data_IF_238396618552
#
_entry.id   IF_238396618552
#
_cell.length_a   1.000
_cell.length_b   1.000
_cell.length_c   1.000
_cell.angle_alpha   90.00
_cell.angle_beta   90.00
_cell.angle_gamma   90.00
#
_symmetry.space_group_name_H-M   'P 1'
#
loop_
_entity.id
_entity.type
_entity.pdbx_description
1 polymer ?
#
# COMPACT_ATOMS: atom_id res chain seq x y z
N UNK A 1 -8.59 -22.05 3.02
CA UNK A 1 -9.57 -21.16 2.39
C UNK A 1 -9.70 -20.27 1.97
N UNK A 2 -8.86 -19.14 1.95
CA UNK A 2 -9.30 -17.62 1.38
C UNK A 2 -8.46 -17.72 0.21
N UNK A 3 -7.33 -18.85 -0.43
CA UNK A 3 -6.75 -18.91 -1.50
C UNK A 3 -8.22 -19.26 -2.86
N UNK A 4 -9.22 -20.36 -2.03
CA UNK A 4 -10.08 -21.18 -2.62
C UNK A 4 -11.08 -20.52 -2.84
N UNK A 5 -11.32 -19.35 -2.40
CA UNK A 5 -12.60 -18.29 -2.32
C UNK A 5 -12.28 -17.56 -3.54
N UNK A 6 -11.04 -16.87 -3.47
CA UNK A 6 -10.47 -16.01 -4.47
C UNK A 6 -10.38 -16.25 -5.95
N UNK A 7 -9.87 -17.34 -5.83
CA UNK A 7 -9.79 -18.36 -7.43
C UNK A 7 -11.58 -18.41 -7.61
N UNK A 8 -12.49 -18.94 -6.81
CA UNK A 8 -13.60 -19.13 -6.97
C UNK A 8 -14.19 -17.98 -7.81
N UNK A 9 -13.99 -16.90 -7.09
CA UNK A 9 -14.00 -15.35 -7.54
C UNK A 9 -13.92 -14.99 -8.83
N UNK A 10 -12.82 -15.28 -8.94
CA UNK A 10 -12.01 -14.99 -10.29
C UNK A 10 -12.72 -15.84 -11.75
N UNK A 11 -13.31 -17.16 -11.09
CA UNK A 11 -13.68 -17.96 -12.12
C UNK A 11 -15.37 -16.99 -12.43
N UNK A 12 -15.95 -16.92 -11.40
CA UNK A 12 -16.96 -16.35 -11.43
C UNK A 12 -17.18 -14.50 -12.62
N UNK A 13 -16.05 -14.34 -11.98
CA UNK A 13 -15.67 -12.89 -13.14
C UNK A 13 -15.14 -13.46 -14.39
N UNK A 14 -14.71 -14.79 -14.76
CA UNK A 14 -14.12 -15.02 -16.19
C UNK A 14 -16.05 -15.97 -16.39
N UNK A 15 -16.41 -16.38 -15.86
CA UNK A 15 -17.98 -16.60 -16.50
C UNK A 15 -18.68 -15.35 -16.72
N UNK A 16 -19.14 -14.54 -16.17
CA UNK A 16 -20.11 -13.24 -16.12
C UNK A 16 -19.40 -12.21 -17.23
N UNK A 17 -17.83 -12.84 -17.25
CA UNK A 17 -17.75 -11.82 -18.55
C UNK A 17 -17.73 -12.89 -19.78
N UNK A 18 -17.27 -13.74 -20.09
CA UNK A 18 -17.52 -14.87 -21.33
C UNK A 18 -19.00 -15.22 -21.84
N UNK A 19 -19.68 -14.85 -20.55
CA UNK A 19 -21.20 -15.21 -20.87
C UNK A 19 -22.12 -14.13 -21.05
N UNK A 20 -21.25 -12.29 -21.41
CA UNK A 20 -21.98 -11.38 -21.51
C UNK A 20 -22.85 -10.65 -20.68
N UNK A 21 -22.83 -11.07 -19.28
CA UNK A 21 -23.73 -10.76 -18.68
C UNK A 21 -23.33 -10.26 -16.91
N UNK A 22 -21.83 -9.88 -17.38
CA UNK A 22 -21.25 -8.66 -16.46
C UNK A 22 -21.41 -7.63 -16.48
N UNK A 23 -22.69 -7.44 -14.99
CA UNK A 23 -22.85 -5.96 -14.56
C UNK A 23 -21.95 -5.26 -13.46
N UNK A 24 -22.46 -3.82 -12.89
CA UNK A 24 -21.41 -3.54 -12.22
C UNK A 24 -21.78 -3.89 -10.98
N UNK A 25 -22.97 -4.56 -10.25
CA UNK A 25 -23.12 -4.78 -9.18
C UNK A 25 -22.85 -6.40 -9.00
N UNK A 26 -22.45 -7.40 -9.94
CA UNK A 26 -21.88 -8.51 -9.47
C UNK A 26 -20.11 -8.32 -9.32
N UNK A 27 -19.73 -7.14 -10.26
CA UNK A 27 -18.18 -6.54 -10.05
C UNK A 27 -17.99 -5.77 -8.44
N UNK A 28 -18.59 -5.37 -8.31
CA UNK A 28 -19.46 -4.76 -6.43
C UNK A 28 -19.11 -5.99 -5.73
N UNK A 29 -20.09 -7.21 -5.55
CA UNK A 29 -20.34 -8.00 -5.07
C UNK A 29 -19.13 -9.07 -5.20
N UNK A 30 -18.08 -9.41 -5.93
CA UNK A 30 -17.41 -9.85 -6.32
C UNK A 30 -16.03 -9.59 -5.41
N UNK A 31 -16.34 -8.18 -5.63
CA UNK A 31 -15.06 -7.45 -5.03
C UNK A 31 -14.94 -6.96 -3.72
N UNK A 32 -16.03 -6.89 -3.14
CA UNK A 32 -16.77 -7.25 -1.26
C UNK A 32 -16.09 -8.04 -0.86
N UNK A 33 -16.33 -9.64 -1.52
CA UNK A 33 -16.08 -10.49 -1.20
C UNK A 33 -14.48 -10.85 -1.07
N UNK A 34 -13.64 -10.76 -2.41
CA UNK A 34 -12.77 -10.22 -2.53
C UNK A 34 -11.60 -9.50 -1.38
N UNK A 35 -12.48 -8.62 -1.11
CA UNK A 35 -11.49 -7.15 -0.10
C UNK A 35 -11.91 -8.22 1.32
N UNK A 36 -13.00 -9.04 1.85
CA UNK A 36 -12.91 -9.74 2.54
C UNK A 36 -12.58 -10.65 2.92
N UNK A 37 -11.76 -11.28 1.69
CA UNK A 37 -10.82 -12.58 2.06
C UNK A 37 -9.45 -12.20 1.97
N UNK A 38 -8.94 -10.75 1.46
CA UNK A 38 -8.27 -10.36 1.88
C UNK A 38 -7.73 -9.85 2.93
N UNK A 39 -8.44 -9.63 4.08
CA UNK A 39 -8.30 -8.83 5.30
C UNK A 39 -8.13 -10.00 6.31
N UNK A 40 -8.30 -11.45 6.23
CA UNK A 40 -7.93 -12.68 6.58
C UNK A 40 -6.75 -13.16 6.42
N UNK A 41 -6.35 -12.92 5.03
CA UNK A 41 -5.71 -13.82 4.21
C UNK A 41 -4.11 -12.83 4.54
N UNK A 42 -3.75 -11.88 5.07
CA UNK A 42 -2.88 -10.87 5.17
C UNK A 42 -2.09 -10.95 6.39
N UNK A 43 -2.97 -11.02 7.69
CA UNK A 43 -2.81 -11.74 8.97
C UNK A 43 -2.16 -12.85 8.61
N UNK A 44 -2.87 -13.73 8.06
CA UNK A 44 -2.00 -15.57 8.34
C UNK A 44 -0.71 -15.45 7.25
N UNK A 45 -0.72 -14.96 6.53
CA UNK A 45 0.22 -15.09 5.49
C UNK A 45 1.84 -14.44 6.47
N UNK A 46 1.41 -13.19 7.12
CA UNK A 46 2.57 -12.74 7.33
C UNK A 46 2.92 -13.17 9.03
N UNK A 47 1.52 -14.32 9.51
CA UNK A 47 1.97 -15.41 10.61
C UNK A 47 2.64 -16.43 10.26
N UNK A 48 2.58 -16.63 9.26
CA UNK A 48 3.19 -18.61 8.78
C UNK A 48 4.38 -17.87 8.29
N UNK A 49 4.81 -17.20 7.77
CA UNK A 49 6.74 -17.29 7.64
C UNK A 49 7.23 -17.60 8.61
N UNK A 50 6.87 -16.65 10.12
CA UNK A 50 7.78 -16.95 10.97
C UNK A 50 7.95 -18.38 11.60
N UNK A 51 6.73 -19.20 11.44
CA UNK A 51 5.99 -20.54 11.81
C UNK A 51 6.64 -21.32 11.05
N UNK A 52 7.27 -21.38 9.92
CA UNK A 52 7.70 -22.29 9.01
C UNK A 52 9.14 -22.12 8.90
N UNK A 53 10.31 -21.42 9.14
CA UNK A 53 11.44 -21.31 9.20
C UNK A 53 12.08 -21.42 10.76
N UNK A 54 13.22 -22.02 11.23
CA UNK A 54 13.82 -21.98 11.94
C UNK A 54 14.43 -20.86 12.18
N UNK A 55 14.35 -20.13 13.28
CA UNK A 55 14.77 -18.94 14.11
C UNK A 55 16.12 -18.34 13.59
N UNK A 56 16.77 -19.02 13.33
CA UNK A 56 17.96 -18.95 12.80
C UNK A 56 18.32 -18.00 11.40
N UNK A 57 17.28 -18.56 10.10
CA UNK A 57 17.14 -17.96 8.94
C UNK A 57 15.86 -17.44 8.83
N UNK A 58 15.32 -16.98 9.72
CA UNK A 58 14.24 -16.14 10.05
C UNK A 58 14.45 -14.72 9.54
N UNK A 59 15.15 -14.22 9.15
CA UNK A 59 15.20 -12.96 8.85
C UNK A 59 15.55 -12.81 6.91
N UNK A 60 16.39 -13.74 7.18
CA UNK A 60 16.35 -14.07 5.35
C UNK A 60 15.35 -14.46 4.68
N UNK A 61 14.54 -15.54 5.51
CA UNK A 61 12.72 -16.00 5.16
C UNK A 61 11.96 -14.69 4.75
N UNK A 62 12.09 -13.77 5.60
CA UNK A 62 11.22 -12.16 5.89
C UNK A 62 11.57 -11.36 4.78
N UNK A 63 13.07 -10.95 4.83
CA UNK A 63 13.29 -10.24 3.59
C UNK A 63 13.37 -11.08 2.25
N UNK A 64 13.15 -12.23 1.79
CA UNK A 64 12.04 -13.19 0.31
C UNK A 64 11.47 -13.03 0.61
N UNK A 65 10.21 -12.92 1.65
CA UNK A 65 8.83 -13.07 1.26
C UNK A 65 8.71 -11.39 0.94
N UNK A 66 8.91 -10.42 1.88
CA UNK A 66 8.84 -9.35 1.06
C UNK A 66 9.40 -9.03 0.02
N UNK A 67 10.01 -9.45 -0.42
CA UNK A 67 10.97 -9.29 -1.77
C UNK A 67 9.95 -9.57 -2.74
N UNK A 68 9.53 -10.42 -2.40
CA UNK A 68 8.57 -11.64 -3.66
C UNK A 68 7.10 -10.44 -3.63
N UNK A 69 6.78 -9.99 -2.46
CA UNK A 69 5.63 -9.39 -2.16
C UNK A 69 5.33 -8.19 -3.17
N UNK A 70 6.88 -7.41 -2.78
CA UNK A 70 6.83 -6.09 -3.57
C UNK A 70 7.09 -5.99 -5.36
N UNK A 71 8.11 -7.13 -5.42
CA UNK A 71 7.69 -7.74 -7.03
C UNK A 71 6.55 -7.90 -7.44
N UNK A 72 5.61 -8.51 -6.91
CA UNK A 72 4.23 -8.67 -6.89
C UNK A 72 3.43 -7.51 -7.50
N UNK A 73 3.63 -6.56 -6.53
CA UNK A 73 2.89 -5.36 -6.39
C UNK A 73 3.59 -4.18 -8.08
N UNK A 74 4.86 -4.56 -7.86
CA UNK A 74 5.33 -3.88 -8.88
C UNK A 74 4.83 -4.28 -10.50
N UNK A 75 4.70 -5.61 -10.61
CA UNK A 75 4.49 -6.50 -11.62
C UNK A 75 3.26 -6.62 -11.80
N UNK A 76 2.27 -6.77 -11.27
CA UNK A 76 1.08 -7.32 -11.32
C UNK A 76 0.48 -6.45 -12.00
N UNK A 77 0.28 -5.18 -11.91
CA UNK A 77 -0.26 -4.33 -12.55
C UNK A 77 0.00 -3.79 -14.00
N UNK A 78 1.37 -4.07 -14.05
CA UNK A 78 2.21 -4.06 -15.84
C UNK A 78 1.26 -5.29 -16.58
N UNK A 79 1.90 -6.50 -15.87
CA UNK A 79 1.44 -7.82 -16.51
C UNK A 79 0.17 -7.80 -16.47
N UNK A 80 -0.92 -7.54 -15.71
CA UNK A 80 -2.61 -7.31 -15.89
C UNK A 80 -3.09 -6.42 -16.73
N UNK A 81 -2.48 -5.14 -17.17
CA UNK A 81 -2.37 -3.99 -17.99
C UNK A 81 -2.02 -4.74 -19.63
N UNK A 82 -0.66 -5.57 -19.51
CA UNK A 82 -0.53 -6.37 -21.13
C UNK A 82 -1.39 -7.55 -21.11
N UNK A 83 -1.63 -8.12 -20.38
CA UNK A 83 -2.76 -9.32 -20.39
C UNK A 83 -3.80 -8.81 -21.22
N UNK A 84 -4.61 -7.82 -20.80
CA UNK A 84 -5.81 -6.99 -21.02
C UNK A 84 -5.97 -6.85 -22.49
N UNK A 85 -4.49 -6.52 -23.18
CA UNK A 85 -4.73 -7.19 -24.73
C UNK A 85 -5.15 -8.16 -25.12
N UNK A 86 -5.31 -9.27 -24.71
CA UNK A 86 -5.49 -10.79 -25.06
C UNK A 86 -7.30 -10.50 -24.32
N UNK A 87 -7.44 -9.34 -24.20
CA UNK A 87 -9.14 -9.74 -23.84
C UNK A 87 -9.28 -10.06 -22.33
N UNK A 88 -10.28 -8.70 -21.53
CA UNK A 88 -10.50 -9.14 -20.38
C UNK A 88 -11.13 -10.83 -19.31
N UNK A 89 -11.65 -11.49 -20.56
CA UNK A 89 -11.17 -12.98 -20.00
C UNK A 89 -9.92 -13.62 -19.86
N UNK A 90 -8.58 -13.34 -20.43
CA UNK A 90 -7.67 -13.55 -20.00
C UNK A 90 -6.92 -13.48 -18.65
N UNK A 91 -7.26 -11.94 -18.34
CA UNK A 91 -6.81 -11.97 -17.36
C UNK A 91 -7.08 -12.43 -16.13
N UNK A 92 -8.52 -13.08 -16.22
CA UNK A 92 -9.04 -13.81 -15.20
C UNK A 92 -8.74 -14.96 -15.07
N UNK A 93 -8.72 -15.58 -16.65
CA UNK A 93 -8.29 -17.31 -16.52
C UNK A 93 -6.84 -17.11 -15.98
N UNK A 94 -5.99 -16.22 -16.22
CA UNK A 94 -4.56 -16.76 -15.62
C UNK A 94 -4.46 -16.19 -14.14
N UNK A 95 -5.39 -15.14 -13.38
CA UNK A 95 -5.66 -14.87 -11.89
C UNK A 95 -6.06 -16.46 -11.42
N UNK A 96 -7.00 -17.24 -11.91
CA UNK A 96 -7.80 -18.09 -11.78
C UNK A 96 -6.56 -19.44 -11.72
N UNK A 97 -5.62 -19.80 -12.74
CA UNK A 97 -4.79 -20.73 -12.67
C UNK A 97 -3.30 -20.14 -11.39
N UNK A 98 -3.33 -19.39 -11.27
CA UNK A 98 -1.78 -18.89 -10.69
C UNK A 98 -2.67 -18.93 -9.39
N UNK A 99 -3.95 -18.51 -8.93
CA UNK A 99 -4.41 -18.94 -7.48
C UNK A 99 -4.97 -20.33 -7.71
N UNK A 100 -5.40 -21.24 -8.14
CA UNK A 100 -5.16 -22.47 -7.94
C UNK A 100 -3.89 -23.14 -7.64
N UNK A 101 -2.76 -22.91 -8.39
CA UNK A 101 -1.53 -23.23 -8.71
C UNK A 101 -1.11 -22.78 -6.91
N UNK A 102 -1.61 -21.67 -6.65
CA UNK A 102 -1.00 -20.93 -5.19
C UNK A 102 -1.80 -22.14 -4.29
N UNK A 103 -3.02 -22.24 -3.90
CA UNK A 103 -3.87 -23.03 -3.29
C UNK A 103 -3.23 -24.68 -3.22
N UNK A 104 -2.73 -25.54 -4.32
CA UNK A 104 -2.01 -26.32 -4.44
C UNK A 104 -0.87 -26.49 -3.68
N UNK A 105 -0.21 -25.40 -3.92
CA UNK A 105 1.20 -25.30 -2.91
C UNK A 105 1.26 -25.11 -1.41
N UNK A 106 0.20 -24.29 -1.48
CA UNK A 106 0.19 -24.07 0.30
C UNK A 106 -0.26 -25.20 1.10
N UNK A 107 -0.99 -26.38 0.20
CA UNK A 107 -1.51 -27.70 0.84
C UNK A 107 -0.23 -28.47 0.88
N UNK A 108 0.68 -28.37 0.07
CA UNK A 108 1.98 -29.14 0.56
C UNK A 108 2.68 -28.85 1.80
N UNK A 109 2.17 -27.45 2.35
CA UNK A 109 3.46 -27.09 3.43
C UNK A 109 2.67 -28.08 4.57
N UNK A 110 4.13 -28.54 5.18
CA UNK A 110 3.91 -29.40 6.35
C UNK A 110 3.79 -28.57 7.64
N UNK A 111 2.83 -28.07 8.12
CA UNK A 111 3.06 -27.24 9.21
C UNK A 111 2.58 -28.09 10.51
N UNK A 112 3.43 -27.65 11.08
CA UNK A 112 3.43 -28.51 12.97
C UNK A 112 3.21 -27.09 13.79
N UNK A 113 1.68 -27.37 14.09
CA UNK A 113 1.06 -26.66 14.63
C UNK A 113 1.78 -26.97 16.04
N UNK A 114 2.45 -26.13 16.59
CA UNK A 114 2.81 -25.77 18.64
C UNK A 114 2.19 -24.93 18.80
N UNK A 115 1.11 -24.92 19.26
CA UNK A 115 0.08 -24.36 19.78
C UNK A 115 0.78 -22.90 20.67
N UNK A 116 1.36 -22.19 20.74
CA UNK A 116 1.69 -21.13 21.12
C UNK A 116 0.46 -19.86 20.94
N UNK A 117 -0.56 -20.35 21.96
CA UNK A 117 -1.82 -19.29 22.17
C UNK A 117 -1.17 -18.20 22.56
N UNK A 118 -0.92 -17.16 21.35
CA UNK A 118 -0.56 -15.89 20.95
C UNK A 118 -2.33 -15.37 21.18
N UNK A 119 -2.74 -14.82 22.54
CA UNK A 119 -3.74 -14.48 22.58
C UNK A 119 -4.11 -13.11 22.47
N UNK A 120 -4.09 -12.63 21.12
CA UNK A 120 -4.71 -11.70 20.80
C UNK A 120 -5.72 -10.73 21.82
N UNK A 121 -4.84 -9.92 22.63
CA UNK A 121 -5.79 -9.33 23.45
C UNK A 121 -5.91 -7.89 23.29
N UNK A 122 -7.11 -7.62 23.03
CA UNK A 122 -7.85 -6.14 22.34
C UNK A 122 -7.16 -5.41 23.36
N UNK A 123 -6.62 -5.79 25.01
CA UNK A 123 -5.69 -5.21 25.89
C UNK A 123 -4.41 -4.31 25.35
N UNK A 124 -4.06 -5.50 24.69
CA UNK A 124 -2.65 -5.27 24.29
C UNK A 124 -2.62 -4.52 22.69
N UNK A 125 -3.59 -4.60 22.10
CA UNK A 125 -3.81 -3.19 20.98
C UNK A 125 -4.13 -1.54 21.80
N UNK A 126 -4.62 -1.84 22.65
CA UNK A 126 -4.99 -0.62 23.97
C UNK A 126 -3.54 0.19 24.29
N UNK A 127 -2.81 -1.24 24.82
CA UNK A 127 -2.01 -0.61 25.09
C UNK A 127 -0.64 -0.30 24.14
N UNK A 128 -0.71 -0.11 22.69
CA UNK A 128 0.03 -0.45 22.02
C UNK A 128 -0.29 1.50 21.40
N UNK A 129 -2.01 1.36 21.23
CA UNK A 129 -2.42 3.20 21.05
C UNK A 129 -1.95 3.35 21.94
N UNK A 130 -2.33 3.49 23.10
CA UNK A 130 -1.64 4.59 24.74
C UNK A 130 0.06 4.56 24.26
N UNK A 131 0.45 3.75 24.00
CA UNK A 131 1.83 4.02 23.70
C UNK A 131 2.40 4.87 22.71
N UNK A 132 1.68 5.12 21.48
CA UNK A 132 2.22 6.08 20.72
C UNK A 132 1.40 6.79 20.81
N UNK A 133 0.18 7.16 21.55
CA UNK A 133 -0.48 8.78 21.80
C UNK A 133 0.52 9.29 22.95
N UNK A 134 1.13 8.89 24.10
CA UNK A 134 2.43 9.38 25.26
C UNK A 134 3.71 9.43 24.19
N UNK A 135 3.88 8.92 23.12
CA UNK A 135 5.12 9.45 22.19
C UNK A 135 5.24 10.24 21.04
N UNK A 136 5.10 11.46 21.61
CA UNK A 136 5.08 12.83 20.15
C UNK A 136 5.66 12.28 19.09
N UNK A 137 6.86 11.99 19.29
CA UNK A 137 7.64 11.55 18.03
C UNK A 137 6.68 10.70 17.05
N UNK A 138 6.19 9.41 17.49
CA UNK A 138 5.82 8.40 16.78
C UNK A 138 4.17 9.06 16.67
N UNK A 139 3.49 9.93 17.29
CA UNK A 139 2.39 10.04 16.61
C UNK A 139 2.28 11.13 15.57
N UNK A 140 3.44 11.70 15.48
CA UNK A 140 3.99 13.05 14.82
C UNK A 140 4.16 12.13 13.47
N UNK A 141 4.72 11.06 13.16
CA UNK A 141 4.92 10.39 11.92
C UNK A 141 4.40 9.13 11.74
N UNK A 142 3.40 9.04 12.29
CA UNK A 142 2.43 7.62 12.00
C UNK A 142 0.80 8.49 11.61
N UNK A 143 0.53 9.73 12.21
CA UNK A 143 -0.18 10.41 11.64
C UNK A 143 0.27 11.64 10.83
N UNK A 144 1.30 11.93 10.54
CA UNK A 144 1.67 12.71 9.46
C UNK A 144 1.32 12.39 7.67
N UNK A 145 1.73 10.54 8.25
CA UNK A 145 1.50 9.61 6.55
C UNK A 145 0.12 9.12 6.84
N UNK A 146 -0.90 8.76 7.91
CA UNK A 146 -2.02 8.68 7.86
C UNK A 146 -2.95 9.29 6.84
N UNK A 147 -2.53 11.44 7.23
CA UNK A 147 -3.36 11.81 6.66
C UNK A 147 -2.77 12.24 5.13
N UNK A 148 -1.17 12.45 5.18
CA UNK A 148 -0.64 12.19 3.77
C UNK A 148 -1.03 11.55 2.46
N UNK A 149 -1.50 10.22 3.24
CA UNK A 149 -2.03 8.86 2.39
C UNK A 149 -3.32 9.19 2.58
N UNK A 150 -4.32 9.23 3.21
CA UNK A 150 -5.98 9.53 3.19
C UNK A 150 -6.29 10.95 2.24
N UNK A 151 -5.77 11.95 2.11
CA UNK A 151 -5.88 12.66 1.31
C UNK A 151 -4.80 12.57 -0.23
N UNK A 152 -4.02 11.90 -0.48
CA UNK A 152 -2.64 11.75 -1.47
C UNK A 152 -3.49 10.83 -2.12
N UNK A 153 -4.17 9.82 -1.93
CA UNK A 153 -4.51 8.50 -2.42
C UNK A 153 -5.09 8.40 -4.06
N UNK A 154 -4.04 8.87 -5.30
CA UNK A 154 -4.61 8.64 -6.52
C UNK A 154 -5.16 7.70 -6.84
N UNK A 155 -4.87 5.96 -6.45
CA UNK A 155 -4.71 5.02 -7.05
C UNK A 155 -5.52 4.82 -7.45
N UNK A 156 -6.98 5.18 -6.89
CA UNK A 156 -8.52 4.97 -7.18
C UNK A 156 -9.02 5.05 -8.68
N UNK A 157 -8.34 6.38 -9.16
CA UNK A 157 -8.67 7.41 -9.83
C UNK A 157 -8.25 7.23 -11.12
N UNK A 158 -6.25 6.71 -11.22
CA UNK A 158 -5.87 6.26 -12.22
C UNK A 158 -6.84 5.52 -13.44
N UNK A 159 -7.32 5.11 -13.37
CA UNK A 159 -8.34 4.00 -14.53
C UNK A 159 -9.18 5.31 -15.27
N UNK A 160 -9.76 6.48 -14.51
CA UNK A 160 -10.13 7.48 -14.69
C UNK A 160 -9.44 8.32 -16.13
N UNK A 161 -8.24 8.83 -15.39
CA UNK A 161 -7.18 8.95 -15.79
C UNK A 161 -6.53 8.99 -17.19
N UNK A 162 -6.61 7.63 -17.28
CA UNK A 162 -5.53 6.78 -18.23
C UNK A 162 -6.67 6.77 -19.12
N UNK A 163 -7.92 6.57 -18.88
CA UNK A 163 -9.49 6.20 -19.87
C UNK A 163 -9.41 7.65 -20.70
N UNK A 164 -9.88 8.93 -19.86
CA UNK A 164 -10.16 10.09 -20.09
C UNK A 164 -9.71 11.37 -20.17
N UNK A 165 -8.30 11.12 -19.49
CA UNK A 165 -7.35 12.30 -19.58
C UNK A 165 -6.36 12.20 -20.94
N UNK A 166 -5.43 10.82 -20.47
CA UNK A 166 -4.64 10.61 -21.45
C UNK A 166 -5.25 9.98 -22.57
N UNK A 167 -6.20 9.25 -22.45
CA UNK A 167 -6.69 8.67 -23.92
C UNK A 167 -5.59 7.18 -24.16
N UNK A 168 -5.37 6.32 -23.15
CA UNK A 168 -4.53 5.42 -23.35
C UNK A 168 -4.85 4.34 -22.57
N UNK A 169 -4.98 3.11 -23.32
CA UNK A 169 -5.06 1.93 -22.89
C UNK A 169 -5.13 1.19 -21.90
N UNK A 170 -5.70 -0.12 -21.73
CA UNK A 170 -5.09 -0.72 -20.54
C UNK A 170 -3.73 -0.54 -20.08
N UNK A 171 -2.47 -0.82 -20.97
CA UNK A 171 -1.07 -0.80 -21.03
C UNK A 171 -0.88 0.41 -20.44
N UNK A 172 -1.43 1.68 -20.76
CA UNK A 172 -1.11 2.91 -19.89
C UNK A 172 -1.62 2.97 -18.76
N UNK A 173 -2.59 2.31 -18.12
CA UNK A 173 -2.99 2.32 -16.81
C UNK A 173 -2.26 1.47 -16.62
N UNK A 174 -1.49 -0.03 -16.84
CA UNK A 174 -0.81 -0.68 -16.37
C UNK A 174 0.40 0.37 -15.81
N UNK A 175 1.33 1.00 -16.57
CA UNK A 175 2.18 1.98 -17.01
C UNK A 175 2.32 3.20 -15.15
N UNK A 176 1.16 3.72 -15.51
CA UNK A 176 0.50 4.25 -14.04
C UNK A 176 0.59 3.99 -12.99
N UNK A 177 0.11 2.65 -12.68
CA UNK A 177 -0.28 2.13 -11.58
C UNK A 177 1.13 1.44 -11.44
N UNK A 178 2.15 1.10 -12.45
CA UNK A 178 3.67 0.42 -11.65
C UNK A 178 4.79 1.46 -11.39
N UNK A 179 4.10 2.88 -11.90
CA UNK A 179 5.13 4.15 -11.70
C UNK A 179 5.55 4.55 -10.30
N UNK A 180 4.34 4.30 -9.57
CA UNK A 180 5.04 4.76 -8.20
C UNK A 180 6.12 3.75 -7.37
N UNK A 181 5.80 2.10 -8.35
CA UNK A 181 6.71 0.96 -7.20
C UNK A 181 7.76 1.08 -7.97
N UNK A 182 7.71 1.47 -9.29
CA UNK A 182 9.41 1.97 -9.79
C UNK A 182 10.34 2.93 -8.92
N UNK A 183 9.01 4.02 -8.26
CA UNK A 183 9.82 5.36 -7.50
C UNK A 183 10.58 4.53 -6.93
N UNK A 184 9.58 3.88 -5.96
CA UNK A 184 9.77 2.83 -4.83
C UNK A 184 11.07 1.96 -4.65
N UNK A 185 11.18 1.94 -5.19
CA UNK A 185 12.73 0.71 -6.01
C UNK A 185 13.80 1.52 -6.14
N UNK A 186 13.83 2.39 -6.79
CA UNK A 186 14.74 3.27 -7.25
C UNK A 186 15.36 4.02 -5.81
N UNK A 187 14.17 4.64 -5.06
CA UNK A 187 14.64 5.17 -3.58
C UNK A 187 15.34 3.74 -2.44
N UNK A 188 14.25 2.99 -3.02
CA UNK A 188 15.06 1.80 -1.87
C UNK A 188 16.68 1.32 -2.12
N UNK A 189 17.04 1.18 -3.48
CA UNK A 189 18.41 1.23 -3.79
C UNK A 189 19.73 2.40 -3.63
N UNK A 190 18.90 3.36 -3.23
CA UNK A 190 19.66 4.93 -3.31
C UNK A 190 19.87 4.88 -1.70
N UNK A 191 19.19 4.44 -0.68
CA UNK A 191 19.15 4.23 0.64
C UNK A 191 19.92 3.41 0.89
N UNK A 192 20.01 2.29 0.47
CA UNK A 192 20.93 0.90 0.90
C UNK A 192 22.07 1.61 0.62
N UNK A 193 22.93 1.92 -0.64
CA UNK A 193 23.70 2.96 -0.71
C UNK A 193 24.53 4.11 -0.16
N UNK A 194 23.45 4.87 0.71
CA UNK A 194 24.22 6.02 1.17
C UNK A 194 22.40 6.33 2.77
N UNK A 195 22.92 5.47 3.58
CA UNK A 195 22.21 5.11 4.78
C UNK A 195 22.12 6.86 5.23
N UNK A 196 20.78 7.05 6.07
CA UNK A 196 20.39 8.59 6.87
C UNK A 196 20.66 8.26 7.57
N UNK A 197 21.80 9.11 8.20
CA UNK A 197 22.47 9.33 9.33
C UNK A 197 22.00 10.37 10.40
N UNK A 198 21.55 11.42 9.56
CA UNK A 198 21.28 12.79 10.50
C UNK A 198 19.92 14.04 9.55
N UNK A 199 19.59 14.65 10.53
CA UNK A 199 18.17 15.47 9.62
C UNK A 199 17.36 14.64 9.66
N UNK A 200 16.78 14.05 10.14
CA UNK A 200 15.73 12.53 9.77
C UNK A 200 14.32 13.45 9.51
N UNK A 201 14.07 13.75 10.72
CA UNK A 201 12.64 14.55 10.64
C UNK A 201 12.70 15.69 9.93
N UNK A 202 13.11 16.52 9.38
CA UNK A 202 13.54 17.40 7.99
C UNK A 202 13.31 16.40 7.09
N UNK A 203 13.99 15.63 7.04
CA UNK A 203 13.73 14.98 5.46
C UNK A 203 12.26 13.93 5.26
N UNK A 204 11.47 13.65 6.53
CA UNK A 204 10.51 12.99 6.24
C UNK A 204 9.83 14.22 6.12
N UNK A 205 9.25 14.93 6.50
CA UNK A 205 8.42 16.52 6.18
C UNK A 205 8.78 16.84 4.86
N UNK A 206 9.98 16.98 4.64
CA UNK A 206 10.43 16.87 3.12
C UNK A 206 10.11 16.20 1.76
N UNK A 207 9.73 14.61 2.47
CA UNK A 207 9.48 13.72 1.60
C UNK A 207 7.94 14.01 1.46
N UNK A 208 7.73 13.74 2.49
CA UNK A 208 6.13 13.75 2.18
C UNK A 208 5.62 15.10 1.15
N UNK A 209 6.33 16.78 1.45
CA UNK A 209 5.73 17.59 1.17
C UNK A 209 6.40 17.54 -0.54
N UNK A 210 7.31 16.30 -1.22
CA UNK A 210 7.66 16.16 -2.73
C UNK A 210 6.21 15.02 -2.92
N UNK A 211 5.88 14.07 -1.88
CA UNK A 211 5.07 13.57 -2.39
C UNK A 211 3.50 14.52 -3.20
N UNK A 212 3.48 15.35 -2.10
CA UNK A 212 2.08 16.27 -2.18
C UNK A 212 2.29 17.58 -3.34
N UNK A 213 3.69 17.82 -3.84
CA UNK A 213 3.75 18.25 -4.84
C UNK A 213 3.73 17.19 -6.13
N UNK A 214 4.17 16.59 -5.96
CA UNK A 214 4.30 15.19 -7.06
C UNK A 214 2.63 14.66 -7.50
N UNK A 215 1.97 14.79 -6.43
CA UNK A 215 0.63 14.63 -6.02
C UNK A 215 -0.21 15.70 -7.43
N UNK A 216 0.32 16.74 -6.88
CA UNK A 216 -0.27 18.29 -7.48
C UNK A 216 -0.02 18.04 -8.93
N UNK A 217 1.29 17.96 -9.37
CA UNK A 217 1.95 17.84 -11.04
C UNK A 217 0.99 17.04 -11.68
N UNK A 218 0.56 15.67 -10.86
CA UNK A 218 0.25 14.56 -11.76
C UNK A 218 -1.28 15.16 -11.97
N UNK A 219 -1.93 15.41 -10.88
CA UNK A 219 -3.35 15.67 -11.10
C UNK A 219 -3.67 17.04 -12.26
N UNK A 220 -2.95 18.27 -12.49
CA UNK A 220 -2.60 18.80 -13.11
C UNK A 220 -1.92 18.74 -14.51
N UNK A 221 -1.23 17.65 -14.62
CA UNK A 221 -0.95 17.03 -15.97
C UNK A 221 -1.95 16.82 -16.99
N UNK A 222 -1.58 17.11 -18.22
CA UNK A 222 -2.17 16.30 -19.06
C UNK A 222 -1.30 15.62 -20.13
N UNK A 223 -0.25 15.77 -19.57
CA UNK A 223 0.65 14.81 -20.34
C UNK A 223 1.39 13.90 -20.11
N UNK A 224 1.11 12.30 -20.49
CA UNK A 224 1.22 11.35 -19.99
C UNK A 224 2.63 10.85 -19.49
N UNK A 225 3.79 11.24 -20.31
CA UNK A 225 4.96 11.15 -19.86
C UNK A 225 5.45 11.70 -18.58
N UNK A 226 4.68 13.09 -18.48
CA UNK A 226 5.36 13.99 -17.02
C UNK A 226 4.25 13.40 -15.82
N UNK A 227 3.43 12.64 -16.43
CA UNK A 227 2.31 12.09 -15.28
C UNK A 227 2.95 10.47 -14.46
N UNK A 228 3.73 10.20 -15.30
CA UNK A 228 4.66 8.88 -15.01
C UNK A 228 5.25 9.16 -14.12
N UNK A 229 6.82 10.38 -14.61
CA UNK A 229 7.40 10.62 -13.84
C UNK A 229 7.13 11.48 -12.41
N UNK A 230 6.14 12.28 -12.21
CA UNK A 230 5.08 13.02 -11.25
C UNK A 230 4.85 11.27 -10.31
N UNK A 231 3.96 10.25 -10.90
CA UNK A 231 4.08 9.00 -10.11
C UNK A 231 5.62 8.53 -9.73
N UNK A 232 6.34 8.35 -10.05
CA UNK A 232 7.99 7.94 -9.87
C UNK A 232 8.01 8.80 -8.68
N UNK A 233 8.35 10.03 -8.84
CA UNK A 233 8.53 11.08 -7.70
C UNK A 233 7.84 10.80 -6.51
N UNK A 234 6.57 10.65 -6.25
CA UNK A 234 5.40 10.54 -5.52
C UNK A 234 5.93 8.96 -4.92
N UNK A 235 6.01 7.84 -5.31
CA UNK A 235 6.56 6.36 -4.84
C UNK A 235 7.47 6.50 -4.60
N UNK A 236 8.33 7.18 -5.16
CA UNK A 236 9.85 7.08 -4.33
C UNK A 236 9.87 7.84 -3.31
N UNK A 237 9.49 9.38 -2.79
CA UNK A 237 9.23 10.18 -1.94
C UNK A 237 8.42 9.51 -0.62
N UNK A 238 7.33 8.74 -1.00
CA UNK A 238 6.64 7.62 -0.07
C UNK A 238 7.42 6.84 0.41
N UNK A 239 8.00 5.79 -0.20
CA UNK A 239 9.09 4.87 0.27
C UNK A 239 10.15 5.73 1.12
N UNK A 240 10.59 6.87 1.23
CA UNK A 240 11.40 7.56 1.87
C UNK A 240 10.75 7.68 3.21
N UNK A 241 9.50 7.90 3.44
CA UNK A 241 9.01 8.24 4.39
C UNK A 241 8.39 7.06 5.06
N UNK A 242 8.28 6.08 4.14
CA UNK A 242 7.91 5.19 5.03
C UNK A 242 9.50 4.22 5.60
N UNK A 243 10.32 4.15 4.89
CA UNK A 243 11.71 3.70 5.86
C UNK A 243 11.89 4.64 6.83
N UNK A 244 11.72 5.74 7.35
CA UNK A 244 12.29 6.37 8.31
C UNK A 244 11.14 6.36 9.50
N UNK A 245 9.79 6.21 9.27
CA UNK A 245 8.78 6.27 10.18
C UNK A 245 8.42 4.48 10.30
N UNK A 246 8.92 3.44 9.53
CA UNK A 246 9.50 2.06 9.91
C UNK A 246 10.80 2.04 10.87
N UNK A 247 11.80 3.10 10.32
CA UNK A 247 13.51 2.85 11.30
C UNK A 247 12.69 3.64 13.11
N UNK A 248 11.84 4.66 12.70
CA UNK A 248 11.35 5.71 13.95
C UNK A 248 10.60 4.29 15.11
N UNK A 249 9.79 3.71 14.48
CA UNK A 249 9.32 2.88 15.12
C UNK A 249 9.75 1.89 15.49
N UNK A 250 10.35 0.98 14.89
CA UNK A 250 11.77 0.25 15.69
C UNK A 250 12.71 0.49 16.99
N UNK A 251 12.88 1.72 16.66
CA UNK A 251 13.82 2.37 17.95
C UNK A 251 13.21 3.07 18.80
N UNK A 252 12.40 4.00 18.65
CA UNK A 252 11.84 4.83 19.47
C UNK A 252 10.61 3.50 20.36
N UNK A 253 10.53 2.59 19.93
CA UNK A 253 9.45 1.09 20.48
C UNK A 253 10.45 0.15 21.54
N UNK A 254 10.19 -0.03 22.78
CA UNK A 254 10.40 -1.03 23.58
C UNK A 254 10.54 -2.39 23.06
N UNK A 255 11.46 -2.99 23.21
CA UNK A 255 11.02 -4.97 22.38
C UNK A 255 9.89 -5.48 22.52
N UNK A 256 9.45 -5.54 24.81
CA UNK A 256 7.60 -6.09 24.66
C UNK A 256 7.22 -4.99 24.03
N UNK A 257 6.64 -4.20 23.15
CA UNK A 257 6.09 -3.23 22.72
C UNK A 257 5.53 -3.40 21.64
N UNK A 258 7.09 -3.66 20.90
CA UNK A 258 7.02 -3.85 19.36
C UNK A 258 5.87 -4.26 18.56
N UNK A 259 5.72 -5.50 18.56
CA UNK A 259 4.72 -6.35 17.98
C UNK A 259 3.30 -5.80 17.85
N UNK A 260 2.85 -5.18 19.53
CA UNK A 260 1.97 -4.26 19.45
C UNK A 260 1.69 -2.81 18.74
N UNK A 261 3.05 -2.17 18.95
CA UNK A 261 2.84 -0.91 18.24
C UNK A 261 2.98 -1.09 16.71
N UNK A 262 3.75 -2.29 16.21
CA UNK A 262 3.65 -2.59 14.53
C UNK A 262 2.04 -2.77 14.23
N UNK A 263 1.15 -3.90 15.25
CA UNK A 263 0.40 -3.89 14.87
C UNK A 263 -0.89 -2.61 14.57
N UNK A 264 -0.55 -1.82 15.65
CA UNK A 264 -1.34 -0.52 15.33
C UNK A 264 -1.28 0.27 13.90
N UNK A 265 0.27 -0.03 14.00
CA UNK A 265 0.68 0.93 12.68
C UNK A 265 -0.01 0.70 11.53
N UNK A 266 0.13 -0.84 11.37
CA UNK A 266 -0.31 -1.93 10.37
C UNK A 266 -2.03 -1.22 10.14
N UNK A 267 -2.49 -1.27 10.90
CA UNK A 267 -4.17 -1.12 11.20
C UNK A 267 -4.49 0.51 10.28
N UNK A 268 -3.63 1.60 11.25
CA UNK A 268 -3.59 3.19 10.55
C UNK A 268 -3.16 2.74 9.03
N UNK A 269 -2.17 2.03 8.49
CA UNK A 269 -1.60 2.30 7.11
C UNK A 269 -3.08 1.56 6.29
N UNK A 270 -3.31 0.35 6.77
CA UNK A 270 -4.33 -0.16 6.05
C UNK A 270 -5.82 0.37 5.88
N UNK A 271 -5.91 1.46 6.67
CA UNK A 271 -7.05 2.44 6.91
C UNK A 271 -7.02 3.18 6.43
N UNK A 272 -5.86 3.92 6.12
CA UNK A 272 -6.05 5.36 5.53
C UNK A 272 -5.85 5.07 3.81
N UNK A 273 -4.99 4.07 3.62
CA UNK A 273 -5.18 3.68 2.02
C UNK A 273 -6.64 2.99 1.67
N UNK A 274 -7.42 2.62 2.31
CA UNK A 274 -9.09 2.21 1.82
C UNK A 274 -9.83 3.48 2.12
N UNK A 275 -9.41 4.09 3.09
CA UNK A 275 -10.52 5.31 3.18
C UNK A 275 -10.33 6.15 2.43
N UNK A 276 -9.00 6.53 2.12
CA UNK A 276 -7.90 7.30 1.05
C UNK A 276 -8.50 7.39 -0.65
N UNK A 277 -8.64 6.15 -1.01
CA UNK A 277 -9.27 5.54 -2.39
C UNK A 277 -10.72 5.95 -2.26
N UNK A 278 -11.64 5.48 -0.94
CA UNK A 278 -13.37 5.80 -1.23
C UNK A 278 -13.31 7.40 -1.06
N UNK A 279 -12.57 8.28 0.19
CA UNK A 279 -11.91 9.61 -0.19
C UNK A 279 -12.06 10.20 -1.78
N UNK A 280 -11.25 9.65 -2.15
CA UNK A 280 -10.79 10.30 -3.43
C UNK A 280 -11.95 9.78 -4.92
N UNK A 281 -12.72 8.78 -4.82
CA UNK A 281 -13.49 8.45 -5.28
C UNK A 281 -14.79 9.53 -5.14
N UNK A 282 -15.51 9.57 -3.82
CA UNK A 282 -16.53 10.84 -3.30
C UNK A 282 -16.26 11.99 -3.75
N UNK A 283 -14.70 12.41 -3.86
CA UNK A 283 -14.60 13.88 -4.21
C UNK A 283 -14.92 14.09 -5.77
N UNK A 284 -14.07 13.41 -6.15
CA UNK A 284 -14.40 12.97 -7.55
C UNK A 284 -15.60 13.16 -7.86
N UNK A 285 -16.34 12.43 -7.67
CA UNK A 285 -17.87 12.44 -8.14
C UNK A 285 -18.25 13.51 -8.02
N UNK A 286 -17.77 14.82 -6.99
CA UNK A 286 -18.40 15.99 -6.78
C UNK A 286 -17.24 16.62 -7.71
N UNK A 287 -16.02 17.16 -7.73
CA UNK A 287 -15.61 18.10 -8.33
C UNK A 287 -14.57 17.44 -9.50
N UNK A 288 -15.21 16.38 -10.28
CA UNK A 288 -14.10 15.39 -10.67
C UNK A 288 -13.01 14.97 -10.37
N UNK A 289 -12.11 14.43 -11.44
CA UNK A 289 -10.94 13.38 -10.85
C UNK A 289 -9.95 14.57 -10.60
N UNK A 290 -9.98 15.60 -11.60
CA UNK A 290 -8.63 16.20 -11.30
C UNK A 290 -9.04 17.23 -10.55
N UNK A 291 -9.78 17.69 -10.25
CA UNK A 291 -10.52 18.50 -8.56
C UNK A 291 -10.06 17.54 -7.29
N UNK A 292 -10.55 16.23 -7.61
CA UNK A 292 -10.07 15.10 -6.36
C UNK A 292 -8.60 15.56 -5.50
N UNK A 293 -8.14 15.55 -6.51
CA UNK A 293 -6.52 14.30 -6.89
C UNK A 293 -5.65 16.50 -6.49
N UNK A 294 -6.22 17.30 -7.12
CA UNK A 294 -5.83 18.46 -6.89
C UNK A 294 -5.81 19.23 -5.22
N UNK A 295 -7.79 18.71 -4.81
CA UNK A 295 -7.45 19.04 -2.95
C UNK A 295 -7.01 18.15 -2.40
N UNK A 296 -6.79 16.80 -2.49
CA UNK A 296 -5.88 15.58 -1.80
C UNK A 296 -4.76 16.24 -1.80
N UNK A 297 -3.57 16.73 -2.74
CA UNK A 297 -2.40 16.80 -3.29
C UNK A 297 -2.44 18.44 -1.88
N UNK A 298 -3.55 19.41 -2.63
CA UNK A 298 -3.14 20.43 -1.41
C UNK A 298 -3.27 20.27 -0.04
N UNK A 299 -4.24 19.27 0.62
CA UNK A 299 -4.79 18.61 1.89
C UNK A 299 -3.37 18.44 2.32
N UNK A 300 -2.65 17.07 1.54
CA UNK A 300 -1.18 16.86 1.85
C UNK A 300 -0.12 18.16 2.08
N UNK A 301 -0.48 19.09 1.11
CA UNK A 301 0.45 20.13 2.21
C UNK A 301 0.67 20.72 3.21
N UNK A 302 -1.02 21.07 2.98
CA UNK A 302 -1.33 21.69 4.17
C UNK A 302 -0.90 20.93 5.58
N UNK A 303 -0.91 19.52 5.80
CA UNK A 303 -1.07 18.69 6.53
C UNK A 303 0.26 18.99 6.89
N UNK A 304 1.36 18.94 6.07
CA UNK A 304 2.81 19.04 6.11
C UNK A 304 2.94 20.45 7.13
N UNK A 305 2.33 21.48 6.77
CA UNK A 305 2.79 23.00 7.59
C UNK A 305 2.35 22.81 8.79
N UNK A 306 1.08 22.44 8.68
CA UNK A 306 0.12 22.33 10.48
C UNK A 306 1.17 21.13 10.82
N UNK A 307 1.75 20.18 10.81
CA UNK A 307 2.62 19.20 11.68
C UNK A 307 3.77 20.03 12.14
N UNK A 308 4.20 20.68 11.36
CA UNK A 308 5.52 21.57 11.73
C UNK A 308 5.74 22.07 12.74
N UNK A 309 3.92 22.60 12.66
CA UNK A 309 3.64 23.40 14.42
C UNK A 309 3.31 22.14 15.34
N UNK A 310 2.75 21.61 15.06
CA UNK A 310 2.49 20.50 15.88
C UNK A 310 3.03 19.64 16.62
N UNK A 311 3.97 18.96 15.85
CA UNK A 311 4.97 18.36 16.29
C UNK A 311 6.37 18.66 16.06
N UNK A 312 6.89 19.63 16.81
CA UNK A 312 8.40 20.77 16.95
C UNK A 312 9.07 19.33 17.02
N UNK A 313 8.61 18.49 18.10
CA UNK A 313 9.51 17.49 18.48
C UNK A 313 10.29 16.30 17.12
N UNK A 314 9.03 16.09 16.56
CA UNK A 314 9.68 15.44 15.17
C UNK A 314 10.27 15.74 14.20
N UNK A 315 10.28 17.03 14.00
CA UNK A 315 10.84 18.20 12.77
C UNK A 315 12.39 18.50 13.81
N UNK A 316 12.16 18.13 14.88
CA UNK A 316 13.93 18.93 15.51
C UNK A 316 14.67 17.59 15.78
N UNK A 317 14.20 16.02 15.31
CA UNK A 317 15.09 14.97 15.49
C UNK A 317 15.90 14.82 14.73
N UNK A 318 17.19 14.61 15.21
CA UNK A 318 18.39 14.49 14.27
C UNK A 318 19.05 13.23 13.58
N UNK A 319 18.91 12.37 14.58
CA UNK A 319 19.06 10.82 14.32
C UNK A 319 17.94 9.65 14.23
N UNK A 320 18.40 9.01 13.39
CA UNK A 320 17.69 8.05 13.47
C UNK A 320 17.45 7.05 15.20
#
# INVERSE_FOLDING_TARGET
>A
LCLILQAFVCLCLLYSTRADFISSEIIFLLGAILGFTRSFQMPAQQSLTPALVPRKILQTAVAFSSTGMHTAIIMGPALGGFLYFLGPSSVYLICTILLIISCILTFFIKYSHERGIVKLSLLGMFAGISFIWKNKTLLGAISLDLFAVLLGGATALLPIFAKDIFNVGPEGLGILRASPAVGALVCALVIAQWPMRRGVGKKLYFAVAIFGLAMLCFGLSTNFLLSIAALVIAGAADSFSVVIRMTLIQLETPDFMRGRVSSVNAIFIGASNELGEFESGATAAVLGPVGSIVLGALGTLIVVLAWTKLFPSLLKRETL
#
